data_IF_951335027055
#
_entry.id   IF_951335027055
#
_cell.length_a   1.000
_cell.length_b   1.000
_cell.length_c   1.000
_cell.angle_alpha   90.00
_cell.angle_beta   90.00
_cell.angle_gamma   90.00
#
_symmetry.space_group_name_H-M   'P 1'
#
loop_
_entity.id
_entity.type
_entity.pdbx_description
1 polymer ?
#
# COMPACT_ATOMS: atom_id res chain seq x y z
N UNK A 1 -11.49 1.63 -7.73
CA UNK A 1 -10.72 2.34 -6.76
C UNK A 1 -10.24 3.27 -7.94
N UNK A 2 -8.83 2.30 -8.15
CA UNK A 2 -7.39 2.84 -8.92
C UNK A 2 -8.23 3.44 -9.95
N UNK A 3 -8.90 3.41 -10.65
CA UNK A 3 -9.04 4.67 -11.99
C UNK A 3 -9.77 5.69 -11.29
N UNK A 4 -11.14 5.61 -10.22
CA UNK A 4 -11.54 6.48 -10.04
C UNK A 4 -11.00 7.41 -9.44
N UNK A 5 -10.19 6.99 -8.61
CA UNK A 5 -9.39 8.28 -7.78
C UNK A 5 -7.78 8.85 -9.00
N UNK A 6 -7.97 8.21 -9.99
CA UNK A 6 -7.12 8.83 -10.85
C UNK A 6 -7.53 10.04 -11.78
N UNK A 7 -8.78 9.99 -11.72
CA UNK A 7 -9.84 10.72 -11.91
C UNK A 7 -10.03 11.94 -11.05
N UNK A 8 -10.49 11.85 -9.61
CA UNK A 8 -10.61 12.97 -8.91
C UNK A 8 -9.26 13.51 -8.58
N UNK A 9 -8.14 12.97 -8.43
CA UNK A 9 -6.86 13.71 -8.35
C UNK A 9 -6.11 14.05 -10.12
N UNK A 10 -6.81 14.35 -10.76
CA UNK A 10 -6.29 14.83 -11.98
C UNK A 10 -5.93 16.41 -12.37
N UNK A 11 -6.41 16.93 -11.78
CA UNK A 11 -6.25 18.83 -11.76
C UNK A 11 -5.05 18.77 -10.80
N UNK A 12 -4.26 17.93 -10.55
CA UNK A 12 -3.49 18.51 -9.32
C UNK A 12 -2.14 17.16 -9.66
N UNK A 13 -2.30 16.12 -10.50
CA UNK A 13 -1.75 15.13 -11.06
C UNK A 13 -1.13 14.00 -9.69
N UNK A 14 -2.33 14.17 -8.97
CA UNK A 14 -2.42 13.51 -7.34
C UNK A 14 -1.76 11.81 -8.25
N UNK A 15 -0.65 11.05 -7.53
CA UNK A 15 -0.30 10.28 -7.32
C UNK A 15 -0.52 9.19 -6.37
N UNK A 16 -0.53 7.75 -6.83
CA UNK A 16 -1.11 6.18 -6.25
C UNK A 16 -0.04 5.73 -6.22
N UNK A 17 -0.26 5.12 -4.72
CA UNK A 17 0.85 4.03 -4.86
C UNK A 17 -0.11 2.48 -4.27
N UNK A 18 0.44 1.77 -5.04
CA UNK A 18 -0.11 0.03 -4.92
C UNK A 18 0.93 -0.67 -3.80
N UNK A 19 0.62 -1.39 -3.30
CA UNK A 19 0.98 -2.54 -2.46
C UNK A 19 0.68 -3.88 -2.40
N UNK A 20 1.23 -4.90 -2.97
CA UNK A 20 1.18 -5.95 -2.70
C UNK A 20 2.71 -6.84 -2.48
N UNK A 21 2.57 -7.61 -1.13
CA UNK A 21 3.29 -8.82 -1.15
C UNK A 21 3.35 -10.06 -1.91
N UNK A 22 2.38 -10.17 -1.95
CA UNK A 22 1.43 -11.37 -2.89
C UNK A 22 1.13 -11.32 -4.37
N UNK A 23 2.10 -10.52 -4.87
CA UNK A 23 1.84 -9.92 -6.39
C UNK A 23 2.02 -11.05 -6.91
N UNK A 24 2.79 -12.09 -7.08
CA UNK A 24 3.03 -12.83 -7.98
C UNK A 24 2.58 -14.50 -7.32
N UNK A 25 2.26 -15.45 -8.06
CA UNK A 25 1.69 -16.60 -8.07
C UNK A 25 2.96 -17.38 -9.12
N UNK A 26 3.66 -18.46 -8.36
CA UNK A 26 4.52 -19.08 -8.97
C UNK A 26 4.31 -20.68 -8.23
N UNK A 27 4.69 -21.48 -9.55
CA UNK A 27 4.93 -22.86 -8.77
C UNK A 27 6.52 -23.15 -9.38
N UNK A 28 7.29 -23.48 -8.57
CA UNK A 28 8.68 -23.19 -8.89
C UNK A 28 9.60 -22.07 -9.69
N UNK A 29 9.53 -22.39 -10.67
CA UNK A 29 10.24 -21.59 -11.76
C UNK A 29 8.98 -20.39 -12.54
N UNK A 30 7.88 -20.89 -12.61
CA UNK A 30 7.01 -20.73 -13.39
C UNK A 30 6.28 -19.54 -12.81
N UNK A 31 5.95 -18.72 -13.63
CA UNK A 31 4.61 -17.17 -12.88
C UNK A 31 3.92 -17.85 -13.44
N UNK A 32 2.21 -17.96 -13.01
CA UNK A 32 1.47 -18.04 -13.69
C UNK A 32 0.67 -16.67 -13.40
N UNK A 33 0.75 -16.08 -12.89
CA UNK A 33 0.32 -14.65 -12.62
C UNK A 33 0.50 -13.71 -11.87
N UNK A 34 0.64 -12.70 -12.17
CA UNK A 34 1.12 -10.99 -11.62
C UNK A 34 0.31 -9.93 -12.05
N UNK A 35 -0.45 -10.10 -10.44
CA UNK A 35 -1.30 -8.61 -10.50
C UNK A 35 -0.81 -7.38 -10.56
N UNK A 36 0.22 -7.22 -10.29
CA UNK A 36 0.51 -5.84 -11.15
C UNK A 36 0.37 -5.44 -12.64
N UNK A 37 0.84 -6.80 -13.54
CA UNK A 37 0.87 -6.61 -14.73
C UNK A 37 -0.61 -6.64 -14.89
N UNK A 38 -1.19 -7.51 -14.17
CA UNK A 38 -2.78 -7.56 -14.98
C UNK A 38 -3.51 -6.13 -14.59
N UNK A 39 -3.30 -5.30 -13.23
CA UNK A 39 -4.09 -4.20 -12.46
C UNK A 39 -3.23 -3.17 -14.15
N UNK A 40 -2.14 -3.29 -14.36
CA UNK A 40 -1.40 -2.49 -15.53
C UNK A 40 -2.02 -2.38 -16.58
N UNK A 41 -2.65 -4.18 -17.19
CA UNK A 41 -3.22 -4.08 -18.56
C UNK A 41 -4.69 -3.15 -18.14
N UNK A 42 -5.42 -3.55 -17.49
CA UNK A 42 -6.91 -3.19 -17.17
C UNK A 42 -6.67 -1.47 -17.13
N UNK A 43 -6.38 -1.20 -16.55
CA UNK A 43 -5.92 0.61 -16.14
C UNK A 43 -5.97 1.09 -17.59
N UNK A 44 -4.79 0.51 -18.43
CA UNK A 44 -4.20 0.84 -19.94
C UNK A 44 -5.88 0.55 -20.44
N UNK A 45 -6.59 -0.82 -20.47
CA UNK A 45 -7.59 -0.90 -21.21
C UNK A 45 -8.23 -0.05 -21.04
N UNK A 46 -8.42 1.02 -19.49
CA UNK A 46 -9.37 2.04 -19.58
C UNK A 46 -9.08 3.33 -19.80
N UNK A 47 -7.75 3.50 -20.70
CA UNK A 47 -7.44 4.65 -20.87
C UNK A 47 -6.26 5.18 -20.10
N UNK A 48 -5.90 4.97 -19.34
CA UNK A 48 -4.85 5.73 -18.60
C UNK A 48 -3.68 5.13 -19.65
N UNK A 49 -2.85 6.43 -19.72
CA UNK A 49 -1.98 6.10 -20.83
C UNK A 49 -0.93 5.18 -20.08
N UNK A 50 0.27 4.56 -20.79
CA UNK A 50 0.48 3.17 -19.92
C UNK A 50 2.34 3.53 -19.70
N UNK A 51 2.93 5.02 -19.61
CA UNK A 51 3.80 5.75 -19.31
C UNK A 51 3.36 6.06 -17.84
N UNK A 52 2.12 6.71 -17.36
CA UNK A 52 1.91 6.77 -16.43
C UNK A 52 1.58 5.79 -15.32
N UNK A 53 1.75 4.68 -16.04
CA UNK A 53 1.70 3.59 -14.70
C UNK A 53 2.85 2.73 -14.54
N UNK A 54 3.65 2.64 -13.69
CA UNK A 54 5.24 1.78 -12.88
C UNK A 54 4.68 0.81 -12.34
N UNK A 55 5.82 0.06 -12.60
CA UNK A 55 5.84 -1.59 -11.43
C UNK A 55 7.66 -1.06 -11.31
N UNK A 56 7.54 -1.35 -9.48
CA UNK A 56 9.26 -1.04 -9.84
C UNK A 56 9.99 -2.13 -9.61
N UNK A 57 9.40 -3.55 -10.05
CA UNK A 57 10.25 -4.27 -10.16
C UNK A 57 11.06 -4.40 -11.34
N UNK A 58 10.70 -3.33 -12.94
CA UNK A 58 10.72 -3.09 -13.63
C UNK A 58 12.40 -2.34 -14.01
N UNK A 59 12.29 -1.26 -13.25
CA UNK A 59 13.78 -0.82 -12.65
C UNK A 59 14.91 -1.48 -11.69
N UNK A 60 15.62 -1.48 -12.46
CA UNK A 60 16.73 -3.13 -11.52
C UNK A 60 18.03 -1.45 -11.30
N UNK A 61 18.04 -0.81 -11.47
CA UNK A 61 19.01 -0.12 -10.87
C UNK A 61 18.43 1.14 -9.98
N UNK A 62 19.45 1.45 -8.95
CA UNK A 62 18.93 2.51 -8.42
C UNK A 62 19.45 3.63 -8.67
N UNK A 63 19.95 4.19 -9.78
CA UNK A 63 19.84 5.59 -10.91
C UNK A 63 18.21 4.83 -11.41
N UNK A 64 17.87 4.27 -11.89
CA UNK A 64 16.47 4.08 -12.56
C UNK A 64 15.32 4.06 -11.53
N UNK A 65 15.65 3.65 -10.36
CA UNK A 65 14.58 3.88 -9.41
C UNK A 65 14.27 5.59 -8.79
N UNK A 66 15.48 6.30 -8.81
CA UNK A 66 15.37 7.44 -8.34
C UNK A 66 14.84 8.40 -9.55
N UNK A 67 15.00 8.17 -10.57
CA UNK A 67 14.89 8.93 -12.21
C UNK A 67 13.16 8.64 -11.83
N UNK A 68 12.33 7.26 -11.79
CA UNK A 68 11.08 6.95 -11.40
C UNK A 68 10.37 7.84 -10.55
N UNK A 69 11.18 8.04 -9.41
CA UNK A 69 10.70 8.88 -8.05
C UNK A 69 10.46 10.39 -8.92
N UNK A 70 11.46 10.79 -9.26
CA UNK A 70 11.47 11.73 -9.71
C UNK A 70 10.21 12.45 -11.07
N UNK A 71 9.95 11.17 -11.62
CA UNK A 71 8.75 11.28 -12.25
C UNK A 71 7.56 10.95 -11.37
N UNK A 72 7.48 10.32 -10.61
CA UNK A 72 6.22 10.18 -9.57
C UNK A 72 5.73 11.41 -9.09
N UNK A 73 7.01 12.70 -8.36
CA UNK A 73 7.17 13.68 -7.44
C UNK A 73 6.28 14.69 -8.78
N UNK A 74 6.72 14.48 -10.22
CA UNK A 74 6.35 15.54 -10.77
C UNK A 74 4.97 15.23 -11.29
N UNK A 75 4.58 14.63 -11.17
CA UNK A 75 2.74 13.84 -12.06
C UNK A 75 3.00 13.18 -12.68
N UNK A 76 4.60 12.83 -13.40
CA UNK A 76 4.47 12.18 -14.79
C UNK A 76 4.06 10.63 -14.81
N UNK A 77 4.38 9.85 -13.86
CA UNK A 77 3.96 8.37 -12.98
C UNK A 77 2.74 8.71 -11.91
N UNK A 78 1.72 8.40 -12.67
CA UNK A 78 0.62 8.56 -11.72
C UNK A 78 0.14 7.33 -10.35
N UNK A 79 0.54 5.94 -11.15
CA UNK A 79 0.27 4.75 -10.52
C UNK A 79 1.65 4.22 -10.39
N UNK A 80 2.15 4.33 -9.27
CA UNK A 80 2.99 3.02 -8.77
C UNK A 80 3.12 2.38 -8.10
N UNK A 81 2.92 0.41 -8.46
CA UNK A 81 2.82 -0.60 -7.92
C UNK A 81 4.71 -1.32 -7.49
N UNK A 82 4.31 -1.70 -6.32
CA UNK A 82 5.34 -2.58 -5.63
C UNK A 82 5.19 -3.27 -4.47
N UNK A 83 5.73 -4.31 -4.28
CA UNK A 83 6.31 -4.73 -2.91
C UNK A 83 6.80 -3.26 -1.87
N UNK A 84 6.39 -4.00 -0.14
CA UNK A 84 6.79 -2.67 0.69
C UNK A 84 8.13 -3.05 0.76
N UNK A 85 8.91 -4.24 0.52
CA UNK A 85 10.08 -3.85 0.80
C UNK A 85 10.94 -3.16 -0.41
N UNK A 86 10.32 -2.59 -1.72
CA UNK A 86 11.08 -1.85 -2.78
C UNK A 86 10.18 -0.52 -2.47
N UNK A 87 9.00 0.15 -2.32
CA UNK A 87 9.08 0.97 -2.10
C UNK A 87 8.47 1.31 -0.69
N UNK A 88 8.63 0.57 0.31
CA UNK A 88 8.48 0.75 2.07
C UNK A 88 9.66 1.48 2.09
N UNK A 89 11.25 1.46 1.98
CA UNK A 89 12.56 1.92 2.49
C UNK A 89 13.02 3.17 1.51
N UNK A 90 13.67 4.27 2.54
CA UNK A 90 14.14 5.00 1.19
C UNK A 90 14.11 5.81 -0.31
N UNK A 91 12.55 6.21 0.10
CA UNK A 91 12.47 6.39 -1.48
C UNK A 91 11.37 7.97 -0.92
N UNK A 92 11.64 8.80 -1.58
CA UNK A 92 11.57 10.13 -1.60
C UNK A 92 10.48 10.28 -2.88
N UNK A 93 8.72 9.81 -2.74
CA UNK A 93 8.16 9.86 -3.53
C UNK A 93 6.48 10.68 -3.54
N UNK A 94 6.31 11.25 -2.09
CA UNK A 94 5.12 12.03 -1.16
C UNK A 94 5.27 13.17 -2.01
N UNK A 95 5.78 13.95 -2.58
CA UNK A 95 5.15 15.24 -2.60
C UNK A 95 3.99 15.43 -3.74
N UNK A 96 2.72 14.42 -4.55
CA UNK A 96 2.03 14.34 -4.84
C UNK A 96 1.11 12.87 -4.38
N UNK A 97 1.76 12.36 -3.57
CA UNK A 97 1.08 11.32 -3.26
C UNK A 97 -0.47 11.14 -2.52
N UNK A 98 -1.27 10.81 -3.19
CA UNK A 98 -2.91 11.41 -2.65
C UNK A 98 -3.59 9.93 -1.99
N UNK A 99 -3.17 8.59 -2.41
CA UNK A 99 -3.88 7.62 -1.89
C UNK A 99 -2.74 6.82 -1.84
N UNK A 100 -3.18 5.39 -0.57
CA UNK A 100 -2.32 4.47 -0.91
C UNK A 100 -3.39 3.30 -0.84
N UNK A 101 -3.17 2.14 -1.94
CA UNK A 101 -3.90 0.91 -1.65
C UNK A 101 -3.25 0.04 -1.62
N UNK A 102 -3.34 -0.85 -0.59
CA UNK A 102 -3.08 -2.10 0.03
C UNK A 102 -3.65 -3.37 -0.25
N UNK A 103 -3.73 -3.85 -1.32
CA UNK A 103 -4.21 -5.37 -1.93
C UNK A 103 -3.85 -6.15 -1.10
N UNK A 104 -3.15 -6.31 -0.23
CA UNK A 104 -3.01 -7.51 0.86
C UNK A 104 -2.63 -6.98 2.24
N UNK A 105 -3.32 -7.91 3.19
CA UNK A 105 -2.74 -7.58 4.81
C UNK A 105 -0.38 -8.03 4.87
N UNK A 106 0.34 -6.79 5.21
CA UNK A 106 1.64 -7.22 5.23
C UNK A 106 1.72 -7.62 6.19
N UNK A 107 2.75 -8.79 6.20
CA UNK A 107 3.21 -9.74 7.21
C UNK A 107 3.82 -8.89 8.37
N UNK A 108 3.67 -7.56 9.08
CA UNK A 108 4.78 -7.58 9.75
C UNK A 108 3.56 -5.94 10.11
N UNK A 109 3.18 -5.24 11.31
CA UNK A 109 3.04 -4.23 11.88
C UNK A 109 3.95 -3.16 11.50
N UNK A 110 5.25 -2.90 11.20
CA UNK A 110 5.92 -2.55 11.02
C UNK A 110 6.08 -1.77 9.22
N UNK A 111 6.03 -2.94 8.64
CA UNK A 111 5.47 -2.72 7.24
C UNK A 111 4.24 -1.91 6.91
N UNK A 112 3.39 -2.60 7.89
CA UNK A 112 2.33 -1.74 7.48
C UNK A 112 2.38 -0.08 8.10
N UNK A 113 3.32 0.31 8.86
CA UNK A 113 3.76 1.55 9.46
C UNK A 113 4.36 2.36 8.59
N UNK A 114 5.29 1.41 7.83
CA UNK A 114 6.22 1.84 6.69
C UNK A 114 5.38 2.30 5.31
N UNK A 115 4.87 1.60 4.72
CA UNK A 115 3.67 1.84 3.90
C UNK A 115 2.63 3.45 4.05
N UNK A 116 2.03 3.33 5.31
CA UNK A 116 1.31 4.33 5.55
C UNK A 116 2.33 5.46 5.72
N UNK A 117 3.51 5.59 6.71
CA UNK A 117 4.57 6.63 6.73
C UNK A 117 4.89 6.97 5.84
N UNK A 118 4.82 6.68 4.52
CA UNK A 118 5.02 7.50 2.89
C UNK A 118 3.56 8.29 2.54
N UNK A 119 2.57 8.69 2.82
CA UNK A 119 1.61 9.29 2.88
C UNK A 119 1.61 10.34 3.57
N UNK A 120 2.26 10.34 4.48
CA UNK A 120 1.83 11.63 5.66
C UNK A 120 3.53 11.53 5.85
N UNK A 121 3.94 12.55 4.74
CA UNK A 121 5.38 13.11 4.98
C UNK A 121 5.74 14.53 5.04
N UNK A 122 6.44 15.53 5.43
CA UNK A 122 6.97 16.50 4.89
C UNK A 122 7.61 16.71 3.81
N UNK A 123 6.48 17.56 3.35
CA UNK A 123 6.66 17.99 1.00
C UNK A 123 5.19 17.21 0.53
N UNK A 124 4.69 16.78 1.14
CA UNK A 124 3.01 16.63 0.42
C UNK A 124 2.51 17.55 0.36
N UNK A 125 2.20 18.10 -1.19
CA UNK A 125 1.15 19.44 -1.44
C UNK A 125 -0.06 19.07 -0.75
N UNK A 126 -0.20 17.74 -0.91
CA UNK A 126 -2.10 17.73 -0.34
C UNK A 126 -1.99 17.75 0.66
N UNK A 127 -3.25 18.34 1.54
CA UNK A 127 -3.94 18.48 3.29
C UNK A 127 -4.03 17.17 3.88
N UNK A 128 -4.58 16.68 2.81
CA UNK A 128 -5.14 14.40 3.50
C UNK A 128 -4.78 13.73 1.89
N UNK A 129 -4.69 12.43 2.82
CA UNK A 129 -4.19 11.41 1.99
C UNK A 129 -5.10 10.18 2.10
N UNK A 130 -5.17 9.73 0.88
CA UNK A 130 -6.01 8.51 1.47
C UNK A 130 -5.72 7.13 1.54
N UNK A 131 -6.13 6.31 2.94
CA UNK A 131 -5.45 4.66 2.83
C UNK A 131 -6.64 3.77 2.32
N UNK A 132 -6.73 3.08 1.19
CA UNK A 132 -7.50 1.87 1.02
C UNK A 132 -7.05 0.69 1.01
N UNK A 133 -7.64 0.02 2.12
CA UNK A 133 -7.62 -1.44 2.49
C UNK A 133 -8.19 -2.45 1.63
N UNK A 134 -7.74 -3.34 0.57
CA UNK A 134 -8.43 -4.28 0.19
C UNK A 134 -8.66 -5.83 0.72
N UNK A 135 -10.03 -6.59 0.70
CA UNK A 135 -9.97 -7.73 1.57
C UNK A 135 -11.18 -8.50 1.11
N UNK A 136 -11.53 -9.41 0.99
CA UNK A 136 -12.18 -10.40 0.27
C UNK A 136 -12.95 -11.17 1.61
N UNK A 137 -14.53 -10.94 1.76
CA UNK A 137 -15.37 -11.33 2.67
C UNK A 137 -14.64 -13.12 2.63
N UNK A 138 -15.05 -13.59 3.75
CA UNK A 138 -14.58 -14.98 4.29
C UNK A 138 -13.24 -16.14 3.16
N UNK A 139 -12.42 -14.73 3.51
CA UNK A 139 -11.16 -15.58 3.19
C UNK A 139 -10.04 -15.18 4.05
N UNK A 140 -8.44 -15.80 3.55
CA UNK A 140 -7.55 -15.84 4.88
C UNK A 140 -7.18 -14.24 5.20
N UNK A 141 -7.52 -13.04 3.98
CA UNK A 141 -7.13 -11.94 4.57
C UNK A 141 -7.73 -11.30 5.93
N UNK A 142 -9.18 -11.27 6.54
CA UNK A 142 -9.68 -11.50 8.08
C UNK A 142 -8.86 -12.08 9.12
N UNK A 143 -8.06 -13.06 8.72
CA UNK A 143 -7.03 -13.87 9.99
C UNK A 143 -5.97 -13.28 9.45
N UNK A 144 -5.06 -12.51 8.97
CA UNK A 144 -4.02 -11.69 8.39
C UNK A 144 -4.04 -10.60 8.90
N UNK A 145 -5.46 -9.69 8.85
CA UNK A 145 -5.97 -8.33 9.22
C UNK A 145 -5.53 -8.86 11.66
N UNK A 146 -6.28 -9.79 11.57
CA UNK A 146 -6.65 -9.89 13.12
C UNK A 146 -4.73 -10.70 13.70
N UNK A 147 -4.16 -11.50 12.84
CA UNK A 147 -2.98 -11.62 13.47
C UNK A 147 -2.33 -10.12 13.47
N UNK A 148 -2.26 -9.01 12.63
CA UNK A 148 -1.31 -8.25 12.76
C UNK A 148 -1.62 -6.85 13.76
N UNK A 149 -3.15 -7.42 14.08
CA UNK A 149 -3.51 -6.42 15.35
C UNK A 149 -2.93 -7.21 16.53
N UNK A 150 -3.27 -8.23 16.27
CA UNK A 150 -2.47 -9.18 18.03
C UNK A 150 -1.00 -9.07 18.05
N UNK A 151 -0.33 -8.58 17.12
CA UNK A 151 1.37 -8.44 17.32
C UNK A 151 1.70 -7.15 17.24
N UNK A 152 0.76 -5.74 16.91
CA UNK A 152 0.83 -4.49 17.28
C UNK A 152 0.28 -4.21 18.65
N UNK A 153 -0.31 -4.94 19.16
CA UNK A 153 -1.19 -5.15 20.61
C UNK A 153 0.20 -5.30 21.45
N UNK A 154 1.02 -6.65 21.07
CA UNK A 154 2.31 -7.10 21.68
C UNK A 154 2.94 -6.59 21.42
N UNK A 155 3.45 -5.73 20.45
CA UNK A 155 4.25 -4.77 20.81
C UNK A 155 4.61 -3.48 21.48
N UNK A 156 3.12 -2.75 21.61
CA UNK A 156 2.64 -1.72 22.02
C UNK A 156 3.00 -2.28 23.70
N UNK A 157 2.30 -3.24 24.06
CA UNK A 157 2.34 -3.35 25.42
C UNK A 157 3.61 -3.78 26.00
N UNK A 158 4.51 -4.52 24.97
CA UNK A 158 6.06 -4.43 25.87
C UNK A 158 6.79 -2.94 25.79
N UNK A 159 6.56 -2.25 24.27
CA UNK A 159 7.45 -0.97 24.36
C UNK A 159 6.88 -0.26 25.73
N UNK A 160 5.54 -0.73 26.14
CA UNK A 160 4.95 0.49 27.46
C UNK A 160 5.14 -0.09 28.83
N UNK A 161 5.78 -1.10 29.18
CA UNK A 161 6.25 -1.78 30.38
C UNK A 161 4.86 -1.86 30.78
N UNK A 162 3.77 -2.24 30.47
CA UNK A 162 2.55 -2.32 30.76
C UNK A 162 2.40 -4.06 31.06
N UNK A 163 2.35 -4.18 32.12
CA UNK A 163 1.57 -6.01 32.68
C UNK A 163 -0.07 -5.71 31.82
N UNK A 164 -0.31 -6.42 30.83
CA UNK A 164 -1.48 -6.48 30.37
C UNK A 164 -2.87 -5.91 31.01
N UNK A 165 -3.37 -5.21 31.05
CA UNK A 165 -4.79 -4.74 30.94
C UNK A 165 -5.17 -4.60 29.73
N UNK A 166 -6.58 -5.25 29.46
CA UNK A 166 -7.02 -5.47 28.18
C UNK A 166 -7.92 -4.22 27.74
N UNK A 167 -7.59 -2.79 28.29
CA UNK A 167 -8.41 -1.97 27.93
C UNK A 167 -8.02 -1.07 27.22
N UNK A 168 -7.14 -0.60 26.74
CA UNK A 168 -6.51 0.44 26.23
C UNK A 168 -6.01 -0.22 24.63
N UNK A 169 -6.93 0.28 23.69
CA UNK A 169 -6.80 -0.23 21.97
C UNK A 169 -5.97 1.19 21.85
N UNK A 170 -4.88 1.15 20.87
CA UNK A 170 -3.84 1.74 20.31
C UNK A 170 -5.06 2.67 19.07
N UNK A 171 -5.21 3.63 18.64
CA UNK A 171 -5.98 3.71 17.20
C UNK A 171 -5.63 2.84 16.28
N UNK A 172 -4.57 2.63 15.84
CA UNK A 172 -4.33 1.73 14.44
C UNK A 172 -4.58 0.66 14.75
N UNK A 173 -4.93 0.04 15.99
CA UNK A 173 -5.27 -1.54 16.40
C UNK A 173 -6.51 -1.76 16.75
N UNK A 174 -7.25 -0.65 16.61
CA UNK A 174 -8.62 -0.44 16.33
C UNK A 174 -9.08 -0.54 14.88
N UNK A 175 -8.36 0.34 14.05
CA UNK A 175 -8.28 0.47 12.75
C UNK A 175 -8.32 -1.10 11.99
N UNK A 176 -7.65 -2.04 12.35
CA UNK A 176 -7.19 -3.32 11.65
C UNK A 176 -7.97 -4.23 11.99
N UNK A 177 -8.45 -4.24 13.40
CA UNK A 177 -9.76 -4.74 14.16
C UNK A 177 -10.81 -4.62 13.39
N UNK A 178 -11.69 -3.39 13.50
CA UNK A 178 -12.50 -3.03 12.89
C UNK A 178 -12.75 -3.44 11.06
N UNK A 179 -11.63 -3.09 10.41
CA UNK A 179 -11.23 -4.00 9.28
C UNK A 179 -11.56 -5.51 8.88
N UNK A 180 -10.70 -6.08 9.96
CA UNK A 180 -10.96 -7.39 9.99
C UNK A 180 -12.07 -8.22 10.12
N UNK A 181 -13.44 -7.56 11.23
CA UNK A 181 -14.62 -7.86 11.48
C UNK A 181 -15.50 -7.68 10.30
N UNK A 182 -15.34 -6.52 9.51
CA UNK A 182 -16.10 -6.08 8.46
C UNK A 182 -15.54 -7.26 7.01
N UNK A 183 -14.17 -7.56 6.94
CA UNK A 183 -14.45 -8.87 5.82
C UNK A 183 -14.97 -10.19 6.44
N UNK A 184 -14.79 -10.59 7.79
CA UNK A 184 -15.03 -11.52 8.42
C UNK A 184 -16.57 -12.16 8.29
N UNK A 185 -17.49 -11.06 8.06
CA UNK A 185 -19.31 -11.15 8.16
C UNK A 185 -19.87 -10.95 9.65
N UNK A 186 -18.77 -10.70 10.38
CA UNK A 186 -19.85 -10.63 11.80
C UNK A 186 -19.70 -9.25 12.18
#
# INVERSE_FOLDING_TARGET
KILEKYHDYDSIKGTQVVFSDLYQLSCGKIAYFDVFREIKRKLVDRGIPADEIAIINDYKTDKQRQELFDLVNKGDVRVIMGTTQRLGTGVNMQERLAVEHDLDAPFRPADAEQRTGRLVRQGNILPEVEVLRYGMEETLDAGMYQILTRKQKFINDALKGRRRNMDELNDSAVDYASFSAQISGN
#
